data_IF_311268266645
#
_entry.id   IF_311268266645
#
_cell.length_a   1.000
_cell.length_b   1.000
_cell.length_c   1.000
_cell.angle_alpha   90.00
_cell.angle_beta   90.00
_cell.angle_gamma   90.00
#
_symmetry.space_group_name_H-M   'P 1'
#
loop_
_entity.id
_entity.type
_entity.pdbx_description
1 polymer ?
#
# COMPACT_ATOMS: atom_id res chain seq x y z
N UNK A 1 -13.75 -10.84 -5.58
CA UNK A 1 -13.61 -10.50 -3.85
C UNK A 1 -13.99 -8.86 -3.67
N UNK A 2 -14.83 -8.82 -2.64
CA UNK A 2 -15.31 -7.76 -2.40
C UNK A 2 -14.68 -6.55 -1.70
N UNK A 3 -14.59 -5.75 -1.27
CA UNK A 3 -13.97 -4.41 -0.55
C UNK A 3 -12.93 -4.89 0.04
N UNK A 4 -11.50 -4.53 0.10
CA UNK A 4 -10.35 -4.69 0.33
C UNK A 4 -10.47 -3.09 2.17
N UNK A 5 -9.79 -3.95 2.79
CA UNK A 5 -9.48 -3.13 4.38
C UNK A 5 -8.25 -1.90 4.07
N UNK A 6 -7.38 -2.39 3.29
CA UNK A 6 -6.10 -1.62 3.07
C UNK A 6 -5.60 -2.30 2.19
N UNK A 7 -4.92 -1.03 0.97
CA UNK A 7 -3.71 -1.55 0.04
C UNK A 7 -2.65 -0.90 0.49
N UNK A 8 -1.26 -1.53 -0.27
CA UNK A 8 -0.25 -1.08 -0.11
C UNK A 8 0.36 -1.16 -0.93
N UNK A 9 1.63 -0.28 -1.14
CA UNK A 9 2.69 -0.26 -2.36
C UNK A 9 3.97 0.42 -1.66
N UNK A 10 5.08 -0.64 -2.37
CA UNK A 10 6.35 0.18 -1.80
C UNK A 10 6.98 1.27 -2.74
N UNK A 11 7.25 2.23 -1.74
CA UNK A 11 7.67 3.52 -2.45
C UNK A 11 8.63 3.44 -3.61
N UNK A 12 9.69 2.22 -3.50
CA UNK A 12 10.57 1.86 -4.13
C UNK A 12 10.02 1.53 -5.63
N UNK A 13 8.48 1.05 -5.97
CA UNK A 13 8.35 0.95 -7.01
C UNK A 13 7.88 1.69 -7.95
N UNK A 14 7.60 3.16 -7.37
CA UNK A 14 7.34 4.32 -8.18
C UNK A 14 8.98 4.64 -8.93
N UNK A 15 9.10 4.93 -10.35
CA UNK A 15 10.17 5.07 -10.53
C UNK A 15 10.77 6.46 -11.28
N UNK A 16 9.37 6.97 -11.26
CA UNK A 16 9.89 8.72 -11.79
C UNK A 16 8.53 9.81 -10.72
N UNK A 17 8.22 10.73 -11.21
CA UNK A 17 7.60 11.97 -10.60
C UNK A 17 6.98 12.33 -12.01
N UNK A 18 5.61 12.73 -11.72
CA UNK A 18 4.83 13.34 -13.22
C UNK A 18 4.69 14.85 -12.48
N UNK A 19 4.87 15.69 -13.47
CA UNK A 19 4.99 16.85 -13.61
C UNK A 19 3.80 17.12 -13.95
N UNK A 20 3.09 18.51 -13.84
CA UNK A 20 1.45 18.93 -13.73
C UNK A 20 1.76 18.96 -15.45
N UNK A 21 0.40 18.60 -16.27
CA UNK A 21 0.38 18.20 -17.60
C UNK A 21 -0.11 17.41 -18.06
N UNK A 22 -0.81 17.16 -19.08
CA UNK A 22 -1.06 15.56 -19.84
C UNK A 22 -0.59 13.97 -19.04
N UNK A 23 -1.35 13.13 -18.56
CA UNK A 23 -0.89 11.89 -18.49
C UNK A 23 -0.96 11.02 -19.55
N UNK A 24 0.19 10.32 -20.14
CA UNK A 24 -0.06 9.66 -21.26
C UNK A 24 -0.30 7.65 -20.83
N UNK A 25 -0.05 6.97 -21.46
CA UNK A 25 0.24 5.29 -21.07
C UNK A 25 1.80 5.00 -20.80
N UNK A 26 2.40 6.07 -21.57
CA UNK A 26 4.09 6.31 -21.50
C UNK A 26 4.61 6.71 -19.95
N UNK A 27 3.39 7.97 -19.65
CA UNK A 27 3.66 8.60 -17.89
C UNK A 27 3.62 7.40 -17.11
N UNK A 28 2.61 6.72 -17.60
CA UNK A 28 2.49 5.22 -16.11
C UNK A 28 3.45 4.57 -16.20
N UNK A 29 3.65 3.56 -17.30
CA UNK A 29 4.45 2.54 -17.62
C UNK A 29 6.05 3.18 -17.02
N UNK A 30 6.61 4.79 -17.34
CA UNK A 30 7.48 5.16 -16.49
C UNK A 30 7.72 5.03 -15.20
N UNK A 31 6.58 5.48 -14.65
CA UNK A 31 6.30 5.12 -12.98
C UNK A 31 6.27 3.70 -12.79
N UNK A 32 5.40 3.04 -13.61
CA UNK A 32 5.62 1.48 -12.89
C UNK A 32 6.01 0.89 -13.98
N UNK A 33 7.47 0.08 -14.17
CA UNK A 33 7.24 -0.68 -15.21
C UNK A 33 7.52 -1.98 -15.10
N UNK A 34 7.12 -2.50 -14.36
CA UNK A 34 7.15 -3.52 -13.61
C UNK A 34 5.22 -4.68 -13.81
N UNK A 35 6.10 -5.94 -14.03
CA UNK A 35 4.73 -6.66 -14.71
C UNK A 35 3.82 -7.16 -13.59
N UNK A 36 4.36 -6.66 -12.02
CA UNK A 36 3.70 -7.19 -10.93
C UNK A 36 1.77 -7.67 -10.89
N UNK A 37 1.60 -8.89 -9.97
CA UNK A 37 -0.20 -8.90 -10.50
C UNK A 37 -0.47 -8.24 -8.58
N UNK A 38 -1.80 -8.19 -8.85
CA UNK A 38 -2.34 -7.73 -7.47
C UNK A 38 -2.35 -9.04 -6.85
N UNK A 39 -2.02 -9.23 -5.41
CA UNK A 39 -3.04 -10.02 -4.69
C UNK A 39 -3.40 -9.92 -3.97
N UNK A 40 -4.76 -10.47 -3.10
CA UNK A 40 -4.98 -10.13 -1.76
C UNK A 40 -4.71 -10.97 -0.55
N UNK A 41 -4.19 -10.35 0.54
CA UNK A 41 -3.89 -11.16 1.47
C UNK A 41 -4.97 -10.80 2.43
N UNK A 42 -4.61 -11.81 3.64
CA UNK A 42 -5.61 -11.52 4.61
C UNK A 42 -4.21 -12.00 5.85
N UNK A 43 -4.18 -10.93 6.79
CA UNK A 43 -3.51 -10.76 7.78
C UNK A 43 -4.36 -10.78 9.19
N UNK A 44 -3.57 -11.31 10.10
CA UNK A 44 -4.07 -10.73 11.62
C UNK A 44 -3.72 -9.43 11.82
N UNK A 45 -4.39 -9.04 12.76
CA UNK A 45 -4.28 -7.24 13.33
C UNK A 45 -2.70 -7.44 14.11
N UNK A 46 -2.52 -8.32 14.51
CA UNK A 46 -0.81 -8.25 14.97
C UNK A 46 -0.10 -8.17 13.76
N UNK A 47 -0.01 -9.01 12.76
CA UNK A 47 0.52 -9.12 11.70
C UNK A 47 0.71 -7.59 10.82
N UNK A 48 -0.03 -6.94 10.99
CA UNK A 48 -0.84 -5.59 10.32
C UNK A 48 0.15 -4.55 11.39
N UNK A 49 -0.16 -4.59 12.53
CA UNK A 49 0.71 -4.03 13.50
C UNK A 49 2.51 -3.97 13.01
N UNK A 50 2.95 -5.17 13.16
CA UNK A 50 4.39 -5.38 12.52
C UNK A 50 4.91 -4.91 12.22
N UNK A 51 3.83 -4.96 10.76
CA UNK A 51 3.75 -4.20 9.53
C UNK A 51 4.29 -3.11 9.35
N UNK A 52 3.46 -2.13 9.69
CA UNK A 52 3.74 -0.77 10.51
C UNK A 52 4.57 0.05 11.22
N UNK A 53 5.48 -1.05 12.26
CA UNK A 53 6.31 -1.07 13.11
C UNK A 53 8.02 -1.14 12.08
N UNK A 54 7.44 -1.92 11.14
CA UNK A 54 8.89 -2.14 10.20
C UNK A 54 8.64 -0.59 8.87
N UNK A 55 7.14 -0.29 8.79
CA UNK A 55 7.46 1.15 8.45
C UNK A 55 8.49 2.43 9.27
N UNK A 56 8.13 2.12 10.27
CA UNK A 56 8.60 3.24 11.53
C UNK A 56 10.27 2.43 11.33
N UNK A 57 10.59 1.48 11.11
CA UNK A 57 12.16 1.40 10.91
C UNK A 57 12.93 1.39 10.24
N UNK A 58 12.46 0.92 8.64
CA UNK A 58 13.10 1.06 7.27
C UNK A 58 12.13 1.96 6.28
N UNK A 59 11.46 2.78 6.65
CA UNK A 59 10.88 4.02 5.97
C UNK A 59 9.38 3.42 5.62
N UNK A 60 8.78 4.65 5.65
CA UNK A 60 7.48 4.72 5.13
C UNK A 60 6.94 3.97 3.85
N UNK A 61 6.07 3.44 3.83
CA UNK A 61 5.17 3.03 2.77
C UNK A 61 3.93 3.68 2.14
N UNK A 62 3.51 3.49 0.23
CA UNK A 62 2.24 4.38 0.40
C UNK A 62 1.07 3.42 0.84
N UNK A 63 0.33 3.86 1.31
CA UNK A 63 -1.02 2.96 1.98
C UNK A 63 -2.16 3.92 1.63
N UNK A 64 -3.28 2.67 1.87
CA UNK A 64 -4.76 3.48 2.14
C UNK A 64 -5.50 2.67 2.35
N UNK A 65 -6.40 2.69 3.21
CA UNK A 65 -7.50 2.66 3.97
C UNK A 65 -6.99 2.02 5.55
N UNK A 66 -6.09 2.87 6.00
CA UNK A 66 -5.34 2.73 7.55
C UNK A 66 -5.05 4.31 7.49
N UNK A 67 -4.39 4.64 8.49
CA UNK A 67 -3.55 5.40 9.08
C UNK A 67 -2.40 5.33 9.96
N UNK A 68 -1.50 5.98 9.42
CA UNK A 68 -0.25 5.24 10.49
C UNK A 68 0.76 6.53 11.16
N UNK A 69 0.93 6.68 12.48
CA UNK A 69 1.75 7.64 12.80
C UNK A 69 2.75 7.01 13.51
N UNK A 70 3.91 7.84 12.95
CA UNK A 70 5.22 7.20 13.34
C UNK A 70 5.95 8.65 14.19
N UNK A 71 6.56 7.67 15.67
CA UNK A 71 7.03 9.57 16.15
C UNK A 71 8.29 8.97 16.58
N UNK A 72 9.55 9.47 16.61
CA UNK A 72 10.66 9.67 17.17
C UNK A 72 11.37 7.84 16.44
N UNK A 73 10.66 7.69 15.21
CA UNK A 73 10.79 6.15 14.45
C UNK A 73 10.47 5.28 15.12
N UNK A 74 9.45 5.42 16.17
CA UNK A 74 8.64 4.57 16.49
C UNK A 74 6.98 4.45 16.26
N UNK A 75 6.42 3.54 15.95
CA UNK A 75 4.98 2.93 15.49
C UNK A 75 4.26 3.98 16.94
N UNK A 76 3.51 4.68 16.73
CA UNK A 76 2.65 5.19 17.94
C UNK A 76 1.31 5.12 17.40
N UNK A 77 0.56 4.95 16.11
CA UNK A 77 -0.88 4.84 16.41
C UNK A 77 -0.92 4.23 14.92
N UNK A 78 -2.09 3.19 14.90
CA UNK A 78 -2.71 2.90 13.21
C UNK A 78 -3.63 2.75 14.06
N UNK A 79 -5.03 3.08 12.92
CA UNK A 79 -5.99 2.79 12.69
C UNK A 79 -6.44 1.92 10.73
N UNK A 80 -7.61 1.29 10.86
CA UNK A 80 -8.09 0.87 9.58
C UNK A 80 -9.52 1.12 9.78
N UNK A 81 -10.11 1.87 8.91
CA UNK A 81 -11.05 2.24 8.71
C UNK A 81 -11.83 3.25 10.16
N UNK A 82 -10.51 4.52 10.56
CA UNK A 82 -11.18 4.92 11.55
C UNK A 82 -11.08 4.36 12.65
N UNK A 83 -10.89 3.36 13.35
CA UNK A 83 -10.63 2.37 14.53
C UNK A 83 -9.48 1.80 14.77
N UNK A 84 -8.81 1.41 15.69
CA UNK A 84 -7.40 1.16 16.25
C UNK A 84 -7.39 -0.33 15.82
N UNK A 85 -6.11 -0.91 15.33
CA UNK A 85 -6.11 -2.15 14.87
C UNK A 85 -6.53 -3.27 15.91
N UNK A 86 -7.57 -3.90 15.89
CA UNK A 86 -7.59 -5.06 16.79
C UNK A 86 -6.16 -6.41 16.40
N UNK A 87 -5.72 -6.73 17.44
CA UNK A 87 -4.51 -7.79 17.20
C UNK A 87 -5.02 -8.77 16.88
N UNK A 88 -6.69 -9.21 17.14
CA UNK A 88 -6.75 -10.79 16.91
C UNK A 88 -7.94 -10.62 15.76
N UNK A 89 -8.15 -9.66 15.40
CA UNK A 89 -9.02 -9.81 13.83
C UNK A 89 -8.79 -9.79 12.37
N UNK A 90 -8.85 -10.13 11.81
CA UNK A 90 -8.32 -10.16 10.57
C UNK A 90 -8.97 -9.25 9.59
N UNK A 91 -7.56 -8.93 8.54
CA UNK A 91 -7.39 -7.53 7.35
C UNK A 91 -7.32 -7.99 5.99
N UNK A 92 -8.03 -7.47 5.20
CA UNK A 92 -8.02 -7.96 4.11
C UNK A 92 -6.62 -6.54 2.92
N UNK A 93 -5.95 -7.09 2.46
CA UNK A 93 -4.59 -6.33 2.36
C UNK A 93 -4.37 -6.36 0.86
N UNK A 94 -4.87 -5.38 -0.12
CA UNK A 94 -4.42 -5.30 -1.39
C UNK A 94 -2.67 -5.07 -1.75
N UNK A 95 -2.19 -5.74 -2.68
CA UNK A 95 -0.58 -5.64 -2.43
C UNK A 95 -0.50 -6.25 -4.21
N UNK A 96 0.72 -6.33 -4.08
CA UNK A 96 1.67 -6.88 -5.26
C UNK A 96 2.13 -8.39 -4.93
N UNK A 97 2.44 -9.09 -5.66
CA UNK A 97 2.73 -10.51 -5.77
C UNK A 97 4.66 -10.34 -5.48
N UNK A 98 4.97 -9.55 -5.56
CA UNK A 98 6.41 -9.19 -5.83
C UNK A 98 6.78 -8.93 -3.87
N UNK A 99 5.65 -7.99 -3.21
CA UNK A 99 5.51 -7.38 -1.53
C UNK A 99 5.20 -8.18 -0.94
N UNK A 100 4.24 -9.62 -1.87
CA UNK A 100 3.43 -10.85 -0.61
C UNK A 100 4.46 -11.98 -0.50
N UNK A 101 5.70 -11.43 -1.04
CA UNK A 101 7.35 -12.71 -0.64
C UNK A 101 7.95 -11.51 0.65
N UNK A 102 7.68 -10.77 1.10
CA UNK A 102 8.24 -10.05 2.32
C UNK A 102 9.40 -8.99 1.72
N UNK A 103 9.50 -9.19 0.63
CA UNK A 103 10.59 -7.56 0.05
C UNK A 103 10.40 -6.54 0.42
N UNK A 104 10.92 -5.77 0.32
CA UNK A 104 11.23 -4.49 0.88
C UNK A 104 11.09 -3.86 2.20
N UNK A 105 11.58 -5.24 3.06
CA UNK A 105 11.41 -5.41 5.23
C UNK A 105 9.55 -5.94 5.01
N UNK A 106 9.00 -5.96 4.21
CA UNK A 106 7.20 -6.19 4.47
C UNK A 106 7.18 -7.56 4.58
N UNK A 107 8.40 -8.29 5.64
CA UNK A 107 8.37 -10.03 6.13
C UNK A 107 6.85 -9.97 6.97
N UNK A 108 6.23 -9.43 7.29
CA UNK A 108 4.67 -9.56 7.74
C UNK A 108 3.95 -10.23 6.95
N UNK A 109 3.75 -9.27 5.47
CA UNK A 109 3.07 -10.32 4.55
C UNK A 109 2.88 -11.39 3.81
N UNK A 110 4.57 -12.23 4.68
CA UNK A 110 4.30 -13.73 4.29
C UNK A 110 3.90 -14.43 5.65
N UNK A 111 3.11 -13.84 6.22
CA UNK A 111 2.15 -14.76 7.56
C UNK A 111 0.82 -14.57 7.63
N UNK A 112 0.62 -13.75 6.03
CA UNK A 112 -0.85 -14.17 5.72
C UNK A 112 -1.42 -15.33 5.76
N UNK A 113 -3.02 -15.60 6.56
CA UNK A 113 -3.90 -16.74 6.75
C UNK A 113 -4.24 -16.97 5.63
N UNK A 114 -4.28 -16.67 4.37
CA UNK A 114 -5.01 -16.71 3.53
C UNK A 114 -4.79 -15.50 2.10
N UNK A 115 -4.70 -15.94 0.49
CA UNK A 115 -3.85 -15.34 -0.60
C UNK A 115 -4.60 -15.64 -1.53
N UNK A 116 -5.40 -14.54 -1.99
CA UNK A 116 -5.99 -13.97 -3.31
C UNK A 116 -4.93 -13.76 -4.19
N UNK A 117 -5.14 -14.11 -5.14
CA UNK A 117 -4.10 -14.39 -6.74
C UNK A 117 -4.97 -14.00 -7.96
N UNK A 118 -5.06 -12.64 -8.68
CA UNK A 118 -5.30 -12.29 -9.32
C UNK A 118 -4.54 -12.12 -10.95
N UNK A 119 -4.45 -12.28 -12.49
CA UNK A 119 -4.06 -11.78 -13.28
C UNK A 119 -3.96 -10.50 -13.09
N UNK A 120 -4.79 -9.47 -12.89
CA UNK A 120 -4.65 -8.60 -12.96
C UNK A 120 -2.99 -7.80 -12.72
N UNK A 121 -2.84 -7.04 -13.74
CA UNK A 121 -1.37 -5.85 -13.50
C UNK A 121 -1.86 -4.77 -12.76
N UNK A 122 -0.74 -4.15 -11.80
CA UNK A 122 -1.17 -3.42 -10.68
C UNK A 122 -0.88 -1.74 -11.94
N UNK A 123 -0.32 -2.43 -13.06
CA UNK A 123 0.19 -0.85 -13.70
C UNK A 123 -1.38 -0.81 -14.66
N UNK A 124 -2.06 -1.37 -14.97
CA UNK A 124 -3.20 -1.68 -15.37
C UNK A 124 -3.87 -1.18 -14.93
N UNK A 125 -4.05 -1.16 -13.37
CA UNK A 125 -5.35 -0.70 -12.51
C UNK A 125 -4.72 0.55 -11.67
N UNK A 126 -3.47 1.16 -12.47
CA UNK A 126 -2.91 2.67 -12.56
C UNK A 126 -3.80 3.19 -13.03
N UNK A 127 -3.58 3.07 -14.73
CA UNK A 127 -3.64 3.52 -15.85
C UNK A 127 -5.32 3.62 -16.04
N UNK A 128 -6.48 2.64 -15.03
CA UNK A 128 -7.57 2.98 -15.17
C UNK A 128 -7.85 3.65 -14.35
N UNK A 129 -7.37 4.03 -12.99
CA UNK A 129 -7.88 4.76 -11.97
C UNK A 129 -7.21 6.34 -12.77
N UNK A 130 -6.49 6.46 -13.75
CA UNK A 130 -6.09 8.06 -14.30
C UNK A 130 -7.36 7.73 -15.59
N UNK A 131 -7.60 7.27 -15.92
CA UNK A 131 -9.20 7.24 -16.75
C UNK A 131 -10.11 7.75 -16.39
N UNK A 132 -10.24 7.14 -15.37
CA UNK A 132 -11.35 7.09 -14.73
C UNK A 132 -11.76 8.94 -13.99
N UNK A 133 -10.69 9.51 -14.16
CA UNK A 133 -10.67 11.00 -13.79
C UNK A 133 -10.10 11.54 -14.58
N UNK A 134 -10.97 12.89 -14.67
CA UNK A 134 -10.44 13.87 -16.05
C UNK A 134 -9.61 14.83 -15.73
N UNK A 135 -8.90 14.62 -14.33
CA UNK A 135 -7.87 15.45 -13.38
C UNK A 135 -7.66 14.60 -12.41
N UNK A 136 -6.32 14.26 -12.48
CA UNK A 136 -6.05 13.68 -11.03
C UNK A 136 -5.37 14.29 -10.21
N UNK A 137 -5.89 14.79 -8.99
CA UNK A 137 -5.92 15.89 -7.49
C UNK A 137 -5.28 15.08 -6.84
N UNK A 138 -4.00 15.15 -6.38
CA UNK A 138 -3.02 14.66 -4.83
C UNK A 138 -3.20 15.58 -3.96
N UNK A 139 -3.43 15.40 -2.82
CA UNK A 139 -2.99 15.97 -1.81
C UNK A 139 -2.56 15.06 -0.62
N UNK A 140 -2.00 15.61 0.49
CA UNK A 140 -1.10 14.84 1.47
C UNK A 140 -2.28 14.74 2.66
N UNK A 141 -3.11 13.34 3.22
CA UNK A 141 -4.14 13.57 4.17
C UNK A 141 -4.04 13.24 5.15
N UNK A 142 -2.87 12.97 5.60
CA UNK A 142 -2.53 12.51 7.05
C UNK A 142 -2.19 11.37 7.09
N UNK A 143 -2.71 10.39 6.13
CA UNK A 143 -2.27 8.84 6.40
C UNK A 143 -1.36 7.94 6.81
N UNK A 144 -0.35 8.66 6.39
CA UNK A 144 1.23 8.50 7.02
C UNK A 144 1.80 9.63 7.89
N UNK A 145 1.87 9.68 9.00
CA UNK A 145 2.15 11.19 9.42
C UNK A 145 3.64 10.26 10.34
N UNK A 146 4.60 11.48 9.88
CA UNK A 146 5.84 11.08 10.67
C UNK A 146 6.38 12.35 11.25
N UNK A 147 6.87 12.16 12.63
CA UNK A 147 6.97 13.47 13.28
C UNK A 147 8.51 13.12 14.27
N UNK A 148 9.67 14.22 14.55
CA UNK A 148 10.23 14.05 14.80
C UNK A 148 10.05 13.73 16.29
#
# INVERSE_FOLDING_TARGET
PGTVDIAIVNMGGMRCSWVKGPITRGNVFDLMPFENELVVLTLKGCDVIDLCESFARYGAQGVAGMRVTIIDGKLADVTVAGKAVNPKAEYTIATSDYLSGGTDHMTALTRAVDCWKSELKIRDLYEQAVLEQDTLRVALDGRMTIKP
#
